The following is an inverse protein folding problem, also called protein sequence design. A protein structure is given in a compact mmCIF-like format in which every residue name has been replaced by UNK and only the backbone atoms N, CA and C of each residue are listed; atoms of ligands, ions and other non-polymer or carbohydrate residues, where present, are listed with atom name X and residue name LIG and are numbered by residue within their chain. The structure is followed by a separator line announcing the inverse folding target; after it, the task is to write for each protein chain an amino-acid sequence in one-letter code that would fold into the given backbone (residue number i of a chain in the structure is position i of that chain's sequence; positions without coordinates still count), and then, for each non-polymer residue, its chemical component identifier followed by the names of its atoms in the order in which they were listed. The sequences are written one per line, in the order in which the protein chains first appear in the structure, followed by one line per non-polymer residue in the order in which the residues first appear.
data_IF_254191825537
#
_entry.id   IF_254191825537
#
_cell.length_a   1.000
_cell.length_b   1.000
_cell.length_c   1.000
_cell.angle_alpha   90.00
_cell.angle_beta   90.00
_cell.angle_gamma   90.00
#
_symmetry.space_group_name_H-M   'P 1'
#
loop_
_entity.id
_entity.type
_entity.pdbx_description
1 polymer ?
#
# COMPACT_ATOMS: atom_id res chain seq x y z
N UNK A 1 8.09 17.78 -47.03
CA UNK A 1 6.87 18.20 -45.76
C UNK A 1 6.98 16.38 -45.20
N UNK A 2 7.86 15.85 -44.30
CA UNK A 2 7.84 15.04 -43.89
C UNK A 2 7.04 14.79 -42.43
N UNK A 3 5.50 14.39 -42.10
CA UNK A 3 5.33 14.21 -40.79
C UNK A 3 5.77 13.03 -39.85
N UNK A 4 6.60 13.42 -39.07
CA UNK A 4 7.13 12.95 -38.17
C UNK A 4 6.12 12.40 -37.19
N UNK A 5 5.21 10.93 -37.30
CA UNK A 5 4.27 10.39 -36.19
C UNK A 5 5.70 10.13 -34.92
N UNK A 6 5.18 10.75 -33.50
CA UNK A 6 5.96 10.60 -32.53
C UNK A 6 5.10 9.56 -32.00
N UNK A 7 5.06 8.08 -32.13
CA UNK A 7 4.42 7.44 -31.46
C UNK A 7 4.87 7.40 -29.82
N UNK A 8 4.59 7.67 -28.78
CA UNK A 8 5.11 7.77 -27.95
C UNK A 8 4.27 6.53 -26.47
N UNK A 9 4.53 5.20 -27.08
CA UNK A 9 3.99 3.96 -26.13
C UNK A 9 4.31 4.36 -24.77
N UNK A 10 3.63 4.79 -24.10
CA UNK A 10 3.33 5.03 -22.69
C UNK A 10 2.62 3.16 -22.03
N UNK A 11 3.39 2.44 -22.26
CA UNK A 11 3.17 0.97 -21.50
C UNK A 11 4.32 0.52 -20.79
N UNK A 12 4.86 1.65 -19.88
CA UNK A 12 4.42 0.89 -18.48
C UNK A 12 3.28 0.20 -17.95
N UNK A 13 3.23 -1.44 -18.23
CA UNK A 13 2.28 -1.72 -17.40
C UNK A 13 3.20 -1.82 -15.42
N UNK A 14 1.92 -1.31 -15.17
CA UNK A 14 2.31 -1.12 -13.68
C UNK A 14 2.31 -2.53 -12.88
N UNK A 15 3.53 -2.85 -12.50
CA UNK A 15 4.09 -3.94 -12.07
C UNK A 15 3.13 -3.39 -10.48
N UNK A 16 2.05 -4.97 -10.29
CA UNK A 16 1.08 -4.67 -9.01
C UNK A 16 1.80 -5.41 -8.48
N UNK A 17 1.06 -4.50 -7.37
CA UNK A 17 1.91 -4.55 -5.28
C UNK A 17 1.98 -2.95 -5.08
N UNK A 18 2.55 -2.89 -3.71
CA UNK A 18 2.39 -2.07 -2.95
C UNK A 18 4.64 -1.95 -2.93
N UNK A 19 5.16 -0.84 -2.93
CA UNK A 19 6.55 -0.77 -2.51
C UNK A 19 6.30 -1.15 -0.80
N UNK A 20 6.38 -2.12 -0.24
CA UNK A 20 6.91 -2.12 0.63
C UNK A 20 8.09 -1.59 1.61
N UNK A 21 8.75 -1.00 2.78
CA UNK A 21 9.84 -0.66 3.45
C UNK A 21 9.71 -0.99 5.23
N UNK A 22 10.78 -1.92 4.90
CA UNK A 22 10.61 -2.54 5.94
C UNK A 22 11.67 -2.25 7.02
N UNK A 23 11.97 -1.68 8.31
CA UNK A 23 12.48 -1.36 9.24
C UNK A 23 13.24 -1.73 10.29
N UNK A 24 14.26 -1.53 10.36
CA UNK A 24 14.53 -2.05 12.09
C UNK A 24 13.91 -1.40 13.14
N UNK A 25 13.70 -0.02 13.05
CA UNK A 25 13.20 0.83 14.24
C UNK A 25 11.84 0.64 14.31
N UNK A 26 10.79 1.08 15.17
CA UNK A 26 9.64 1.22 15.34
C UNK A 26 9.17 2.38 14.30
N UNK A 27 10.04 3.39 14.36
CA UNK A 27 9.75 4.61 13.83
C UNK A 27 8.89 5.18 12.75
N UNK A 28 9.32 4.18 11.20
CA UNK A 28 9.04 3.99 10.02
C UNK A 28 10.49 5.15 9.57
N UNK A 29 11.18 5.39 9.94
CA UNK A 29 12.41 6.07 9.35
C UNK A 29 13.90 5.35 9.27
N UNK A 30 14.56 6.13 9.21
CA UNK A 30 16.18 5.99 8.92
C UNK A 30 15.82 5.20 7.44
N UNK A 31 17.01 4.53 6.92
CA UNK A 31 17.12 3.97 5.72
C UNK A 31 16.73 2.30 6.12
N UNK A 32 15.38 2.01 5.03
CA UNK A 32 15.05 0.62 5.52
C UNK A 32 15.84 -0.37 4.89
N UNK A 33 15.86 -1.18 5.34
CA UNK A 33 16.78 -2.61 5.71
C UNK A 33 16.17 -3.35 4.63
N UNK A 34 15.14 -3.63 3.81
CA UNK A 34 14.42 -3.93 2.63
C UNK A 34 13.39 -2.94 2.11
N UNK A 35 13.50 -2.77 0.62
CA UNK A 35 12.54 -2.04 -0.01
C UNK A 35 12.51 -2.97 -1.38
N UNK A 36 10.90 -3.59 -1.27
CA UNK A 36 10.76 -4.53 -2.08
C UNK A 36 8.85 -4.51 -2.89
N UNK A 37 8.56 -5.08 -3.59
CA UNK A 37 7.33 -5.03 -4.04
C UNK A 37 6.45 -6.35 -3.37
N UNK A 38 5.36 -5.90 -2.27
CA UNK A 38 4.72 -7.03 -1.93
C UNK A 38 3.36 -7.05 -2.68
N UNK A 39 2.94 -8.37 -3.10
CA UNK A 39 1.28 -8.44 -3.79
C UNK A 39 0.09 -8.58 -2.56
N UNK A 40 0.67 -7.74 -1.42
CA UNK A 40 -0.05 -8.02 -0.74
C UNK A 40 0.10 -7.32 0.92
N UNK A 41 -0.68 -7.21 2.17
CA UNK A 41 -0.75 -6.32 3.38
C UNK A 41 -0.88 -7.40 4.01
N UNK A 42 -0.18 -8.14 4.96
CA UNK A 42 -0.65 -9.00 6.13
C UNK A 42 0.51 -9.11 7.12
N UNK A 43 0.53 -10.20 8.22
CA UNK A 43 1.85 -11.00 8.61
C UNK A 43 2.54 -11.46 7.83
N UNK A 44 2.22 -12.49 6.91
CA UNK A 44 2.41 -13.62 6.35
C UNK A 44 3.09 -12.68 4.93
N UNK A 45 2.72 -12.06 4.50
CA UNK A 45 4.04 -11.37 3.59
C UNK A 45 5.31 -10.49 4.42
N UNK A 46 4.74 -10.07 5.89
CA UNK A 46 6.54 -9.84 6.39
C UNK A 46 7.09 -11.01 6.81
N UNK A 47 6.38 -12.11 7.34
CA UNK A 47 7.03 -13.37 7.71
C UNK A 47 7.70 -13.85 6.67
N UNK A 48 7.05 -13.94 5.32
CA UNK A 48 7.95 -14.41 3.92
C UNK A 48 8.97 -13.60 3.78
N UNK A 49 9.25 -12.63 4.68
CA UNK A 49 10.34 -11.47 3.73
C UNK A 49 11.42 -11.86 4.92
N UNK A 50 11.27 -12.95 5.86
CA UNK A 50 12.33 -13.12 6.55
C UNK A 50 13.11 -14.16 6.56
N UNK A 51 14.85 -14.10 6.59
CA UNK A 51 16.02 -14.91 6.17
C UNK A 51 15.88 -15.58 7.67
N UNK A 52 15.80 -15.17 9.29
CA UNK A 52 15.54 -15.53 10.34
C UNK A 52 14.66 -14.85 11.09
N UNK A 53 13.99 -15.30 12.30
CA UNK A 53 13.32 -14.47 13.00
C UNK A 53 13.89 -13.52 13.91
N UNK A 54 15.30 -13.62 14.01
CA UNK A 54 16.13 -12.56 14.57
C UNK A 54 16.08 -11.16 13.89
N UNK A 55 15.24 -11.56 12.51
CA UNK A 55 15.83 -10.23 11.38
C UNK A 55 14.35 -9.56 11.35
N UNK A 56 13.24 -9.55 12.04
CA UNK A 56 11.78 -8.93 12.39
C UNK A 56 12.02 -7.24 12.70
N UNK A 57 11.28 -6.86 11.36
CA UNK A 57 10.86 -5.77 11.08
C UNK A 57 10.15 -4.91 12.42
N UNK A 58 10.57 -3.98 12.84
CA UNK A 58 9.70 -3.23 13.89
C UNK A 58 8.77 -2.32 13.64
N UNK A 59 9.12 -2.00 12.06
CA UNK A 59 7.87 -1.38 11.19
C UNK A 59 8.07 -1.22 9.78
N UNK A 60 6.91 -1.99 9.31
CA UNK A 60 6.75 -1.67 7.74
C UNK A 60 5.74 -0.42 7.37
N UNK A 61 6.25 0.02 6.19
CA UNK A 61 5.24 1.16 5.32
C UNK A 61 4.76 0.35 4.06
N UNK A 62 3.87 0.28 3.12
CA UNK A 62 3.40 -0.36 2.37
C UNK A 62 2.71 1.10 1.51
N UNK A 63 3.60 1.51 0.76
CA UNK A 63 2.86 2.61 -0.45
C UNK A 63 2.86 2.22 -1.52
N UNK A 64 1.56 3.21 -2.27
CA UNK A 64 0.87 2.64 -4.12
C UNK A 64 0.01 2.93 -4.22
N UNK A 65 -0.49 2.12 -5.04
CA UNK A 65 -2.31 2.66 -5.54
C UNK A 65 -2.96 1.67 -5.45
N UNK A 66 -4.58 1.59 -5.18
CA UNK A 66 -5.26 0.61 -5.37
C UNK A 66 -5.98 1.17 -6.28
N UNK A 67 -6.50 -0.27 -6.86
CA UNK A 67 -7.69 0.17 -8.27
C UNK A 67 -8.63 -0.78 -7.38
N UNK A 68 -9.57 0.43 -7.27
CA UNK A 68 -11.13 0.11 -7.16
C UNK A 68 -11.99 -0.27 -8.60
N UNK A 69 -12.26 -1.12 -8.89
CA UNK A 69 -12.91 -1.69 -9.56
C UNK A 69 -14.63 -1.09 -10.34
N UNK A 70 -15.41 -0.50 -9.12
CA UNK A 70 -16.41 0.28 -9.17
C UNK A 70 -16.34 1.57 -8.53
N UNK A 71 -17.01 2.88 -8.92
CA UNK A 71 -17.40 4.02 -7.96
C UNK A 71 -18.33 3.49 -6.55
N UNK A 72 -18.28 4.37 -5.76
CA UNK A 72 -19.27 4.07 -4.74
C UNK A 72 -18.72 4.17 -3.43
N UNK A 73 -19.19 3.47 -2.31
CA UNK A 73 -18.99 3.79 -0.82
C UNK A 73 -18.00 1.75 -1.32
N UNK A 74 -17.12 1.79 -0.28
CA UNK A 74 -15.84 1.11 0.27
C UNK A 74 -15.28 1.35 1.36
N UNK A 75 -15.49 0.06 2.03
CA UNK A 75 -15.23 -0.18 3.49
C UNK A 75 -13.75 -0.96 3.43
N UNK A 76 -13.04 -0.07 4.16
CA UNK A 76 -11.48 -0.82 4.21
C UNK A 76 -11.71 -0.94 5.88
N UNK A 77 -10.66 -2.03 6.06
CA UNK A 77 -10.60 -2.81 7.28
C UNK A 77 -9.13 -3.60 7.48
N UNK A 78 -9.16 -2.65 8.97
CA UNK A 78 -7.00 -2.96 9.32
C UNK A 78 -7.57 -4.26 10.64
N UNK A 79 -7.26 -5.05 10.81
CA UNK A 79 -6.91 -6.01 11.80
C UNK A 79 -5.68 -6.05 11.94
N UNK A 80 -4.91 -5.86 13.15
CA UNK A 80 -3.51 -5.60 13.74
C UNK A 80 -3.09 -5.91 15.32
N UNK A 81 -2.41 -6.69 15.71
CA UNK A 81 -1.76 -6.63 16.70
C UNK A 81 -0.97 -5.55 17.64
N UNK A 82 -1.26 -4.21 18.12
CA UNK A 82 -0.47 -3.24 18.06
C UNK A 82 -0.89 -2.31 17.06
N UNK A 83 0.24 -1.26 17.04
CA UNK A 83 -0.40 -0.29 16.17
C UNK A 83 -0.46 -0.35 14.98
N UNK A 84 -1.42 0.09 13.69
CA UNK A 84 -1.66 0.22 12.46
C UNK A 84 -2.91 1.36 12.26
N UNK A 85 -2.31 1.66 10.92
CA UNK A 85 -2.62 2.94 10.15
C UNK A 85 -2.92 2.94 8.45
N UNK A 86 -3.98 3.21 8.09
CA UNK A 86 -4.64 3.35 6.98
C UNK A 86 -4.91 4.66 6.07
N UNK A 87 -3.79 5.12 5.57
CA UNK A 87 -4.44 6.62 4.69
C UNK A 87 -4.84 5.75 3.53
N UNK A 88 -5.63 7.06 2.86
CA UNK A 88 -5.99 6.96 1.33
C UNK A 88 -5.80 7.87 1.10
N UNK A 89 -5.90 8.65 0.11
CA UNK A 89 -5.59 9.74 -0.49
C UNK A 89 -4.61 11.05 0.45
N UNK A 90 -3.63 10.41 0.92
CA UNK A 90 -3.22 11.15 2.23
C UNK A 90 -3.92 11.40 3.34
N UNK A 91 -5.27 10.41 3.22
CA UNK A 91 -6.07 10.86 4.43
C UNK A 91 -6.16 9.74 5.33
N UNK A 92 -5.96 10.34 6.63
CA UNK A 92 -6.24 9.12 7.74
C UNK A 92 -7.28 8.32 7.55
N UNK A 93 -7.64 7.56 6.81
CA UNK A 93 -9.03 6.25 6.45
C UNK A 93 -9.49 5.46 7.63
N UNK A 94 -8.10 4.91 8.22
CA UNK A 94 -8.45 3.86 9.60
C UNK A 94 -7.51 3.88 10.45
N UNK A 95 -7.53 4.17 11.79
CA UNK A 95 -6.59 4.02 12.83
C UNK A 95 -7.39 3.11 13.78
N UNK A 96 -6.28 2.62 13.70
CA UNK A 96 -6.02 1.24 14.50
C UNK A 96 -4.90 1.69 15.25
N UNK A 97 -4.25 2.99 15.44
CA UNK A 97 -3.27 2.99 16.60
C UNK A 97 -3.30 2.38 18.17
N UNK A 98 -1.87 2.52 19.11
CA UNK A 98 -2.21 2.20 20.05
C UNK A 98 -1.61 1.04 20.35
N UNK A 99 -1.83 0.51 21.99
CA UNK A 99 -1.23 -1.13 22.28
C UNK A 99 -2.34 -1.50 22.77
N UNK A 100 -2.57 -2.57 21.46
CA UNK A 100 -3.84 -3.75 22.14
C UNK A 100 -3.17 -4.85 21.39
N UNK A 101 -4.31 -5.87 21.72
CA UNK A 101 -4.09 -7.18 21.15
C UNK A 101 -4.55 -7.28 19.63
N UNK A 102 -5.25 -8.25 19.24
CA UNK A 102 -5.80 -7.97 18.02
C UNK A 102 -6.88 -7.57 17.85
N UNK A 103 -7.23 -5.93 17.16
CA UNK A 103 -8.52 -5.25 17.03
C UNK A 103 -8.64 -5.16 15.09
N UNK A 104 -9.48 -5.13 15.05
CA UNK A 104 -10.31 -4.69 13.83
C UNK A 104 -10.85 -3.44 13.77
N UNK A 105 -10.62 -2.42 13.06
CA UNK A 105 -10.91 -1.37 13.09
C UNK A 105 -11.29 -1.15 11.18
N UNK A 106 -12.62 -0.59 11.25
CA UNK A 106 -13.18 -0.47 9.55
C UNK A 106 -13.50 1.57 9.69
N UNK A 107 -13.44 1.71 8.69
CA UNK A 107 -14.00 3.00 7.93
C UNK A 107 -14.68 2.74 6.73
N UNK A 108 -15.64 3.83 6.26
CA UNK A 108 -16.21 3.67 5.08
C UNK A 108 -15.26 5.06 4.24
N UNK A 109 -15.71 4.84 3.09
CA UNK A 109 -15.34 6.00 2.14
C UNK A 109 -16.09 5.77 1.28
N UNK A 110 -16.37 7.15 0.12
CA UNK A 110 -16.12 7.17 -1.37
C UNK A 110 -15.70 7.65 -2.28
N UNK A 111 -15.47 6.70 -2.77
CA UNK A 111 -14.56 6.56 -3.90
C UNK A 111 -15.07 6.73 -5.57
N UNK A 112 -14.74 7.39 -6.37
CA UNK A 112 -14.85 7.44 -7.95
C UNK A 112 -14.41 6.26 -8.55
N UNK A 113 -14.63 5.43 -9.54
CA UNK A 113 -14.35 4.66 -10.25
C UNK A 113 -12.62 5.27 -11.02
N UNK A 114 -11.97 4.95 -10.49
CA UNK A 114 -10.36 5.40 -11.61
C UNK A 114 -10.54 4.81 -12.90
N UNK A 115 -11.91 4.87 -13.14
CA UNK A 115 -11.56 4.76 -14.87
C UNK A 115 -10.73 5.74 -15.37
N UNK A 116 -9.42 6.35 -15.54
CA UNK A 116 -8.41 6.90 -17.09
C UNK A 116 -9.16 6.53 -18.09
N UNK A 117 -10.48 6.21 -18.22
CA UNK A 117 -10.58 6.16 -20.38
C UNK A 117 -11.05 7.54 -20.30
N UNK A 118 -10.20 8.01 -21.35
CA UNK A 118 -11.07 9.43 -22.05
C UNK A 118 -9.56 10.56 -22.53
N UNK A 119 -8.86 9.69 -23.29
CA UNK A 119 -8.28 10.97 -24.39
C UNK A 119 -8.86 10.95 -25.58
N UNK A 120 -9.33 11.96 -25.82
CA UNK A 120 -9.92 12.28 -27.03
C UNK A 120 -8.95 12.80 -27.99
#
# INVERSE_FOLDING_TARGET
MLASLCALAWHTALRPGLVGRYYAGGAWSGTPTLVVVDDGVSTDTVVARLATFDDLPQSVSWDGFIHLVAAGSHTFTVTSTGAAWLFLDDRLLVDNGGSHETLTVSATTRAAAEIREGLR
#
